data_IF_620378315739
#
_entry.id   IF_620378315739
#
_cell.length_a   1.000
_cell.length_b   1.000
_cell.length_c   1.000
_cell.angle_alpha   90.00
_cell.angle_beta   90.00
_cell.angle_gamma   90.00
#
_symmetry.space_group_name_H-M   'P 1'
#
loop_
_entity.id
_entity.type
_entity.pdbx_description
1 polymer ?
#
# COMPACT_ATOMS: atom_id res chain seq x y z
N UNK A 1 -44.55 34.37 -58.34
CA UNK A 1 -44.40 34.40 -57.32
C UNK A 1 -43.48 32.78 -56.82
N UNK A 2 -41.88 33.62 -56.40
CA UNK A 2 -40.92 33.16 -56.43
C UNK A 2 -40.71 32.70 -54.51
N UNK A 3 -40.63 31.02 -54.68
CA UNK A 3 -40.66 30.90 -53.28
C UNK A 3 -39.75 31.40 -52.47
N UNK A 4 -39.77 31.71 -50.94
CA UNK A 4 -38.51 31.79 -50.13
C UNK A 4 -37.93 30.51 -49.61
N UNK A 5 -35.92 31.02 -50.17
CA UNK A 5 -35.11 29.71 -50.08
C UNK A 5 -35.10 29.81 -48.26
N UNK A 6 -35.15 28.60 -47.47
CA UNK A 6 -34.97 28.45 -46.29
C UNK A 6 -33.33 28.45 -45.67
N UNK A 7 -32.86 29.52 -44.94
CA UNK A 7 -31.87 29.68 -44.17
C UNK A 7 -31.55 28.84 -43.46
N UNK A 8 -29.98 28.32 -44.06
CA UNK A 8 -29.67 26.94 -43.44
C UNK A 8 -28.68 27.73 -41.91
N UNK A 9 -28.59 27.46 -41.09
CA UNK A 9 -27.75 27.93 -39.83
C UNK A 9 -26.56 27.81 -40.28
N UNK A 10 -25.55 27.82 -39.28
CA UNK A 10 -24.44 27.94 -39.77
C UNK A 10 -23.65 26.77 -38.98
N UNK A 11 -23.43 25.94 -39.41
CA UNK A 11 -22.60 24.44 -38.94
C UNK A 11 -21.68 25.19 -37.41
N UNK A 12 -22.23 24.31 -36.73
CA UNK A 12 -21.28 24.77 -35.26
C UNK A 12 -20.16 24.57 -35.26
N UNK A 13 -18.98 25.33 -35.20
CA UNK A 13 -17.49 25.54 -35.19
C UNK A 13 -16.94 24.61 -34.27
N UNK A 14 -17.22 23.20 -34.48
CA UNK A 14 -16.39 22.29 -33.32
C UNK A 14 -14.85 22.41 -33.51
N UNK A 15 -13.78 23.52 -33.60
CA UNK A 15 -12.69 23.76 -33.77
C UNK A 15 -11.84 24.46 -32.45
N UNK A 16 -12.29 24.99 -31.22
CA UNK A 16 -12.01 24.96 -29.99
C UNK A 16 -12.19 24.26 -28.77
N UNK A 17 -12.94 23.52 -28.42
CA UNK A 17 -12.68 22.20 -27.64
C UNK A 17 -11.36 21.34 -27.20
N UNK A 18 -10.68 21.40 -28.39
CA UNK A 18 -9.62 20.24 -28.14
C UNK A 18 -8.62 21.54 -27.25
N UNK A 19 -8.00 22.40 -27.41
CA UNK A 19 -6.64 23.20 -27.23
C UNK A 19 -6.78 22.94 -25.25
N UNK A 20 -8.05 22.69 -24.74
CA UNK A 20 -7.56 22.52 -23.15
C UNK A 20 -7.71 21.64 -22.49
N UNK A 21 -7.47 20.23 -23.35
CA UNK A 21 -7.34 18.98 -22.97
C UNK A 21 -5.92 18.43 -23.28
N UNK A 22 -5.23 19.31 -23.81
CA UNK A 22 -3.53 19.11 -24.05
C UNK A 22 -2.46 19.40 -23.52
N UNK A 23 -3.17 20.87 -22.20
CA UNK A 23 -2.25 21.56 -21.26
C UNK A 23 -1.58 19.99 -20.23
N UNK A 24 -0.55 19.70 -20.32
CA UNK A 24 -0.15 18.50 -19.74
C UNK A 24 -0.26 18.74 -17.61
N UNK A 25 -1.05 17.81 -17.44
CA UNK A 25 -1.40 18.16 -16.15
C UNK A 25 0.00 18.55 -15.09
N UNK A 26 -0.22 19.64 -14.79
CA UNK A 26 1.06 19.98 -13.40
C UNK A 26 1.32 19.04 -12.60
N UNK A 27 2.45 18.70 -12.43
CA UNK A 27 2.83 17.54 -11.27
C UNK A 27 2.18 17.63 -9.99
N UNK A 28 1.40 17.33 -9.71
CA UNK A 28 0.52 17.34 -8.19
C UNK A 28 1.83 16.61 -7.49
N UNK A 29 2.51 18.08 -6.28
CA UNK A 29 3.02 18.09 -5.09
C UNK A 29 2.58 17.11 -3.80
N UNK A 30 1.35 16.92 -3.66
CA UNK A 30 0.86 16.17 -3.02
C UNK A 30 1.31 14.68 -2.00
N UNK A 31 1.76 13.96 -3.37
CA UNK A 31 2.46 12.71 -2.84
C UNK A 31 3.63 12.65 -2.56
N UNK A 32 4.64 13.78 -2.89
CA UNK A 32 5.87 13.96 -2.32
C UNK A 32 5.70 14.26 -0.88
N UNK A 33 4.89 15.45 -0.28
CA UNK A 33 4.35 16.15 0.72
C UNK A 33 4.61 15.63 1.58
N UNK A 34 3.14 14.70 1.37
CA UNK A 34 2.96 13.09 2.64
C UNK A 34 3.95 12.11 2.29
N UNK A 35 4.66 11.77 1.53
CA UNK A 35 5.96 10.70 1.55
C UNK A 35 6.68 11.50 2.52
N UNK A 36 7.56 12.64 2.40
CA UNK A 36 8.23 13.26 3.19
C UNK A 36 7.69 13.51 4.79
N UNK A 37 6.36 13.76 4.99
CA UNK A 37 5.55 14.19 6.36
C UNK A 37 5.69 12.77 6.82
N UNK A 38 4.85 11.62 6.08
CA UNK A 38 5.61 10.04 6.50
C UNK A 38 7.33 9.87 7.25
N UNK A 39 8.19 10.29 6.38
CA UNK A 39 9.49 10.27 6.43
C UNK A 39 9.53 11.01 7.84
N UNK A 40 9.47 11.97 7.98
CA UNK A 40 10.06 12.92 8.95
C UNK A 40 9.41 11.89 10.47
N UNK A 41 7.75 11.88 10.43
CA UNK A 41 7.33 10.75 11.03
C UNK A 41 8.33 9.47 11.67
N UNK A 42 8.64 9.01 10.87
CA UNK A 42 9.35 7.74 10.35
C UNK A 42 10.43 8.11 11.44
N UNK A 43 11.54 9.27 11.15
CA UNK A 43 12.84 9.47 12.05
C UNK A 43 12.42 9.76 13.18
N UNK A 44 11.29 10.65 13.55
CA UNK A 44 11.05 10.97 15.06
C UNK A 44 10.42 9.79 15.82
N UNK A 45 9.43 8.71 15.15
CA UNK A 45 9.22 7.30 16.02
C UNK A 45 10.16 6.47 15.89
N UNK A 46 11.51 6.61 14.78
CA UNK A 46 12.69 5.70 15.17
C UNK A 46 13.71 6.08 16.22
N UNK A 47 13.61 7.25 16.55
CA UNK A 47 14.41 8.11 16.74
C UNK A 47 14.30 7.85 18.87
N UNK A 48 12.63 8.29 19.01
CA UNK A 48 12.46 8.11 20.23
C UNK A 48 12.52 6.45 20.63
N UNK A 49 12.09 5.27 19.34
CA UNK A 49 12.59 3.78 19.87
C UNK A 49 13.80 3.58 20.19
N UNK A 50 14.80 4.22 19.36
CA UNK A 50 16.63 3.80 19.71
C UNK A 50 17.02 4.82 21.15
N UNK A 51 16.03 6.02 22.06
CA UNK A 51 15.91 6.55 23.04
C UNK A 51 15.31 5.66 24.11
N UNK A 52 14.59 4.38 23.95
CA UNK A 52 13.88 3.63 24.74
C UNK A 52 12.94 4.32 25.19
N UNK A 53 12.38 5.56 24.33
CA UNK A 53 11.40 6.45 25.28
C UNK A 53 9.89 5.39 24.89
N UNK A 54 9.10 5.53 26.44
CA UNK A 54 7.98 4.95 25.87
C UNK A 54 7.24 6.22 26.62
N UNK A 55 5.89 6.05 25.68
CA UNK A 55 4.78 7.03 25.95
C UNK A 55 4.31 6.49 27.03
N UNK A 56 3.64 7.77 28.04
CA UNK A 56 2.85 7.49 29.46
C UNK A 56 1.47 6.99 28.43
N UNK A 57 0.63 6.19 29.37
CA UNK A 57 -0.34 5.79 28.89
C UNK A 57 -1.30 6.36 28.55
N UNK A 58 -1.86 7.85 28.84
CA UNK A 58 -2.30 8.85 27.88
C UNK A 58 -1.73 9.39 27.11
N UNK A 59 -0.62 9.31 26.34
CA UNK A 59 -0.30 9.32 25.32
C UNK A 59 -0.40 8.21 24.25
N UNK A 60 -0.49 7.09 24.42
CA UNK A 60 -0.09 5.98 23.57
C UNK A 60 -0.85 5.95 22.38
N UNK A 61 -2.12 6.55 22.03
CA UNK A 61 -2.64 6.93 21.13
C UNK A 61 -1.96 7.48 19.72
N UNK A 62 -0.48 7.88 20.30
CA UNK A 62 0.89 8.74 19.45
C UNK A 62 1.25 7.24 18.53
N UNK A 63 1.21 6.31 19.37
CA UNK A 63 1.51 4.94 18.47
C UNK A 63 0.95 4.54 17.03
N UNK A 64 -0.65 5.47 17.19
CA UNK A 64 -1.18 5.58 15.79
C UNK A 64 -0.55 6.78 14.78
N UNK A 65 -0.08 7.50 15.36
CA UNK A 65 0.72 8.67 14.12
C UNK A 65 1.19 8.26 13.05
N UNK A 66 2.17 7.12 13.06
CA UNK A 66 3.18 6.53 12.38
C UNK A 66 2.26 5.86 11.08
N UNK A 67 1.23 4.66 11.80
CA UNK A 67 0.70 4.11 10.53
C UNK A 67 -0.71 4.95 9.99
N UNK A 68 -0.99 6.28 10.82
CA UNK A 68 -2.10 7.03 9.83
C UNK A 68 -1.11 7.73 8.91
N UNK A 69 0.59 8.44 9.34
CA UNK A 69 1.07 9.31 7.96
C UNK A 69 1.31 8.24 6.82
N UNK A 70 1.75 6.79 7.16
CA UNK A 70 2.23 5.48 6.24
C UNK A 70 0.79 5.36 5.11
N UNK A 71 -0.77 5.48 5.74
CA UNK A 71 -1.76 5.38 5.29
C UNK A 71 -2.19 6.38 3.75
N UNK A 72 -1.79 7.85 4.61
CA UNK A 72 -2.21 8.95 3.81
C UNK A 72 -0.55 8.89 2.55
N UNK A 73 0.21 8.85 3.27
CA UNK A 73 1.48 8.92 2.18
C UNK A 73 1.20 7.83 0.90
N UNK A 74 0.77 6.13 1.05
CA UNK A 74 0.25 5.60 -0.12
C UNK A 74 -1.04 5.93 -0.65
N UNK A 75 -1.81 6.34 0.17
CA UNK A 75 -3.09 7.17 -1.15
C UNK A 75 -2.76 7.88 -1.81
N UNK A 76 -1.31 8.88 -1.01
CA UNK A 76 -1.45 10.17 -2.31
C UNK A 76 -0.15 9.57 -3.48
N UNK A 77 0.06 8.12 -3.11
CA UNK A 77 0.53 7.33 -4.47
C UNK A 77 -0.36 7.11 -5.69
N UNK A 78 -1.72 6.54 -4.86
CA UNK A 78 -2.88 6.03 -5.54
C UNK A 78 -3.30 7.62 -6.42
N UNK A 79 -3.67 8.24 -5.13
CA UNK A 79 -4.22 9.76 -6.10
C UNK A 79 -3.08 10.48 -7.20
N UNK A 80 -2.17 10.18 -7.86
CA UNK A 80 -1.33 10.16 -8.96
C UNK A 80 -1.93 9.36 -10.08
N UNK A 81 -2.68 8.83 -10.07
CA UNK A 81 -2.85 7.43 -11.25
C UNK A 81 -4.00 7.48 -11.16
N UNK A 82 -4.87 7.65 -10.05
CA UNK A 82 -6.33 6.84 -9.54
C UNK A 82 -7.20 7.91 -9.61
N UNK A 83 -8.13 8.65 -10.11
CA UNK A 83 -9.70 9.43 -9.39
C UNK A 83 -9.63 9.71 -7.80
N UNK A 84 -9.81 10.45 -7.29
CA UNK A 84 -10.02 10.89 -5.85
C UNK A 84 -11.28 9.39 -5.09
N UNK A 85 -12.21 9.18 -6.06
CA UNK A 85 -13.16 8.37 -5.72
C UNK A 85 -12.54 6.79 -5.74
N UNK A 86 -11.81 6.54 -6.50
CA UNK A 86 -11.12 5.20 -6.57
C UNK A 86 -10.13 5.14 -5.44
N UNK A 87 -9.15 5.97 -4.84
CA UNK A 87 -8.03 6.23 -3.94
C UNK A 87 -8.86 5.85 -2.87
N UNK A 88 -10.22 7.09 -2.40
CA UNK A 88 -10.72 6.28 -1.16
C UNK A 88 -11.72 5.34 -0.91
N UNK A 89 -12.38 4.64 -2.29
CA UNK A 89 -13.10 3.58 -2.46
C UNK A 89 -12.03 2.21 -1.68
N UNK A 90 -10.12 2.20 -2.17
CA UNK A 90 -9.72 1.24 -1.96
C UNK A 90 -9.14 1.29 -0.58
N UNK A 91 -8.96 2.86 -0.32
CA UNK A 91 -8.69 3.03 0.84
C UNK A 91 -9.56 2.47 2.05
N UNK A 92 -11.04 2.36 2.00
CA UNK A 92 -11.80 2.17 2.71
C UNK A 92 -12.59 0.85 2.74
N UNK A 93 -11.99 0.29 1.22
CA UNK A 93 -12.39 -1.42 1.77
C UNK A 93 -11.46 -1.92 1.82
N UNK A 94 -9.77 -1.23 1.67
CA UNK A 94 -8.66 -2.38 2.59
C UNK A 94 -8.66 -1.87 4.11
N UNK A 95 -9.42 -0.89 4.61
CA UNK A 95 -9.57 -0.77 6.04
C UNK A 95 -10.37 -1.26 6.42
N UNK A 96 -11.62 -2.15 5.55
CA UNK A 96 -12.71 -2.47 6.23
C UNK A 96 -12.45 -4.29 5.95
N UNK A 97 -11.67 -4.61 5.22
CA UNK A 97 -11.47 -6.31 5.22
C UNK A 97 -10.46 -6.39 6.30
N UNK A 98 -9.51 -5.84 6.21
CA UNK A 98 -8.24 -6.07 7.35
C UNK A 98 -8.82 -6.04 8.55
N UNK A 99 -9.51 -4.91 9.00
CA UNK A 99 -10.28 -4.53 10.16
C UNK A 99 -11.23 -5.56 10.68
N UNK A 100 -12.07 -5.80 9.60
CA UNK A 100 -13.27 -7.22 9.93
C UNK A 100 -12.14 -8.28 9.75
N UNK A 101 -11.78 -8.60 8.76
CA UNK A 101 -10.72 -9.69 9.26
C UNK A 101 -10.23 -9.81 10.64
N UNK A 102 -9.11 -9.29 10.92
CA UNK A 102 -8.84 -8.93 12.59
C UNK A 102 -9.58 -9.17 13.35
N UNK A 103 -10.57 -8.53 13.37
CA UNK A 103 -11.89 -8.37 14.55
C UNK A 103 -12.48 -9.67 14.55
N UNK A 104 -12.59 -10.39 13.67
CA UNK A 104 -12.81 -11.81 13.13
C UNK A 104 -11.58 -12.67 13.95
N UNK A 105 -10.35 -12.25 13.68
CA UNK A 105 -9.46 -13.06 14.28
C UNK A 105 -9.38 -13.13 15.83
N UNK A 106 -9.17 -11.83 16.36
CA UNK A 106 -9.36 -11.24 17.88
C UNK A 106 -10.42 -12.12 18.70
N UNK A 107 -11.82 -12.49 17.94
CA UNK A 107 -12.65 -12.67 18.38
C UNK A 107 -12.72 -14.65 18.56
N UNK A 108 -12.38 -15.01 17.27
CA UNK A 108 -12.60 -16.54 17.38
C UNK A 108 -11.32 -16.63 16.93
N UNK A 109 -9.93 -16.26 17.12
CA UNK A 109 -8.95 -17.26 17.04
C UNK A 109 -8.69 -17.15 14.91
N UNK A 110 -9.34 -17.36 14.45
CA UNK A 110 -9.91 -17.85 12.94
C UNK A 110 -9.78 -16.08 11.85
N UNK A 111 -8.19 -15.95 11.21
CA UNK A 111 -7.30 -16.70 10.82
C UNK A 111 -6.02 -17.09 11.61
N UNK A 112 -6.05 -16.00 12.19
CA UNK A 112 -4.51 -15.30 12.80
C UNK A 112 -3.26 -16.60 13.85
N UNK A 113 -4.58 -17.20 14.69
CA UNK A 113 -4.52 -17.74 16.33
C UNK A 113 -5.23 -16.53 17.30
N UNK A 114 -5.32 -17.17 18.64
CA UNK A 114 -5.53 -16.55 19.19
C UNK A 114 -4.68 -15.42 20.17
N UNK A 115 -5.07 -14.23 19.45
CA UNK A 115 -4.15 -13.26 19.63
C UNK A 115 -4.97 -12.38 21.06
N UNK A 116 -4.27 -11.52 21.98
CA UNK A 116 -5.14 -10.93 23.44
C UNK A 116 -3.99 -9.40 22.98
N UNK A 117 -4.88 -8.53 22.59
CA UNK A 117 -3.88 -7.04 22.56
C UNK A 117 -3.84 -6.49 24.44
N UNK A 118 -2.84 -5.91 24.28
CA UNK A 118 -2.60 -5.46 25.69
C UNK A 118 -2.52 -4.31 26.02
N UNK A 119 -2.65 -3.20 27.07
CA UNK A 119 -3.10 -2.15 27.25
C UNK A 119 -2.31 -1.41 26.65
N UNK A 120 -1.39 -1.87 26.16
CA UNK A 120 0.25 -0.65 25.48
C UNK A 120 -0.22 -0.15 23.65
N UNK A 121 -1.91 -1.68 23.73
CA UNK A 121 -1.81 -1.13 22.29
C UNK A 121 -2.72 -0.08 22.39
N UNK A 122 -3.69 0.62 22.72
CA UNK A 122 -4.98 1.29 23.02
C UNK A 122 -4.40 2.61 22.34
N UNK A 123 -5.00 3.41 21.56
CA UNK A 123 -6.64 2.68 21.75
C UNK A 123 -7.13 1.94 20.97
N UNK A 124 -8.27 0.73 21.48
CA UNK A 124 -8.78 0.02 21.24
C UNK A 124 -10.24 0.40 20.71
N UNK A 125 -10.36 -0.78 19.31
CA UNK A 125 -12.06 -0.11 18.78
C UNK A 125 -12.38 -1.60 19.67
N UNK A 126 -13.98 -1.48 20.43
CA UNK A 126 -14.71 -2.48 21.26
C UNK A 126 -13.76 -2.88 22.46
N UNK A 127 -13.29 -2.35 23.07
CA UNK A 127 -12.16 -2.97 24.09
C UNK A 127 -11.11 -4.23 23.58
N UNK A 128 -11.60 -4.64 22.20
CA UNK A 128 -10.77 -5.45 21.58
C UNK A 128 -9.54 -5.21 20.47
N UNK A 129 -9.51 -4.22 19.53
CA UNK A 129 -9.03 -4.47 18.25
C UNK A 129 -7.91 -3.02 18.16
N UNK A 130 -6.93 -2.68 18.48
CA UNK A 130 -6.53 -1.01 18.08
C UNK A 130 -6.68 -0.63 17.21
N UNK A 131 -6.78 0.72 16.94
CA UNK A 131 -7.26 1.23 15.91
C UNK A 131 -6.57 1.42 14.78
N UNK A 132 -5.32 1.75 15.53
CA UNK A 132 -3.60 1.78 14.68
C UNK A 132 -3.30 0.38 13.89
N UNK A 133 -3.70 -0.60 14.02
CA UNK A 133 -3.29 -1.53 13.33
C UNK A 133 -4.02 -2.27 11.88
N UNK A 134 -5.34 -1.67 12.07
CA UNK A 134 -6.24 -1.95 10.54
C UNK A 134 -5.12 -0.90 9.44
N UNK A 135 -4.92 0.18 9.76
CA UNK A 135 -3.92 1.32 9.35
C UNK A 135 -2.63 1.15 8.62
N UNK A 136 -1.81 0.62 9.91
CA UNK A 136 -0.74 -0.34 9.33
C UNK A 136 -0.82 -1.31 8.12
N UNK A 137 -1.68 -1.76 8.71
CA UNK A 137 -1.71 -3.39 7.54
C UNK A 137 -2.41 -3.12 5.93
N UNK A 138 -3.03 -1.72 6.06
CA UNK A 138 -3.68 -1.40 4.65
C UNK A 138 -2.69 -0.50 4.32
N UNK A 139 -1.71 0.18 4.88
CA UNK A 139 -0.26 0.88 4.11
C UNK A 139 0.05 -0.64 4.07
N UNK A 140 0.12 -1.25 4.64
CA UNK A 140 1.36 -2.53 3.83
C UNK A 140 0.95 -3.32 2.95
N UNK A 141 -0.50 -3.50 2.53
CA UNK A 141 -0.76 -3.96 1.73
C UNK A 141 -0.58 -2.96 0.32
N UNK A 142 -1.20 -1.68 0.42
CA UNK A 142 -1.28 -1.11 -1.22
C UNK A 142 0.70 -0.48 -1.31
N UNK A 143 0.99 -0.71 -0.47
CA UNK A 143 2.84 -0.31 -0.62
C UNK A 143 3.00 -1.33 -1.19
N UNK A 144 3.07 -2.56 -0.86
CA UNK A 144 3.68 -3.86 -1.22
C UNK A 144 2.69 -4.34 -2.60
N UNK A 145 1.46 -3.85 -3.05
CA UNK A 145 0.95 -3.84 -4.30
C UNK A 145 1.75 -2.62 -5.56
N UNK A 146 1.65 -1.82 -5.04
CA UNK A 146 2.22 -0.71 -5.98
C UNK A 146 3.98 -0.71 -5.82
N UNK A 147 4.60 -1.74 -5.36
CA UNK A 147 6.12 -1.84 -4.63
C UNK A 147 6.44 -2.83 -5.97
N UNK A 148 4.95 -3.96 -6.18
CA UNK A 148 5.26 -5.29 -6.91
C UNK A 148 5.04 -4.70 -8.84
N UNK A 149 4.36 -3.80 -8.53
CA UNK A 149 4.06 -3.12 -9.97
C UNK A 149 5.21 -2.35 -10.24
N UNK A 150 6.07 -1.42 -9.52
CA UNK A 150 7.48 -1.79 -10.18
C UNK A 150 8.57 -2.56 -10.76
N UNK A 151 8.16 -3.57 -9.81
CA UNK A 151 9.12 -4.79 -9.93
C UNK A 151 8.99 -5.60 -11.01
N UNK A 152 7.93 -5.69 -11.48
CA UNK A 152 7.22 -6.24 -12.31
C UNK A 152 6.98 -5.78 -13.54
N UNK A 153 7.47 -4.34 -13.49
CA UNK A 153 7.60 -3.72 -15.18
C UNK A 153 7.70 -4.60 -16.31
N UNK A 154 8.63 -5.12 -16.14
CA UNK A 154 9.30 -6.03 -17.48
C UNK A 154 8.38 -7.00 -17.98
N UNK A 155 7.28 -7.70 -17.14
CA UNK A 155 6.59 -8.61 -17.30
C UNK A 155 5.23 -8.18 -17.41
N UNK A 156 5.23 -6.83 -17.84
CA UNK A 156 3.61 -6.04 -18.20
C UNK A 156 2.82 -6.82 -19.05
N UNK A 157 3.96 -7.27 -20.71
CA UNK A 157 2.84 -7.74 -21.40
C UNK A 157 2.54 -8.99 -21.80
N UNK A 158 2.71 -9.43 -20.00
CA UNK A 158 2.40 -11.18 -19.86
C UNK A 158 0.81 -10.89 -19.66
N UNK A 159 0.15 -12.26 -20.65
CA UNK A 159 -1.99 -12.03 -20.11
C UNK A 159 -1.66 -12.67 -18.59
N UNK A 160 -1.02 -13.19 -17.94
CA UNK A 160 -0.87 -13.38 -16.18
C UNK A 160 -0.80 -12.12 -15.62
N UNK A 161 -0.35 -11.18 -15.94
CA UNK A 161 0.08 -10.09 -15.27
C UNK A 161 -0.63 -10.05 -14.06
N UNK A 162 -1.96 -9.78 -14.11
CA UNK A 162 -2.95 -9.29 -12.57
C UNK A 162 -3.12 -10.15 -11.81
N UNK A 163 -2.47 -11.18 -12.38
CA UNK A 163 -2.57 -12.66 -10.78
C UNK A 163 -1.49 -12.57 -10.29
N UNK A 164 -0.28 -12.48 -11.15
CA UNK A 164 1.19 -12.37 -10.43
C UNK A 164 1.34 -11.42 -9.71
N UNK A 165 1.20 -10.30 -9.87
CA UNK A 165 0.71 -8.86 -9.53
C UNK A 165 -0.48 -9.15 -7.85
N UNK A 166 -0.98 -9.86 -7.89
CA UNK A 166 -2.03 -9.87 -6.70
C UNK A 166 -1.02 -11.11 -5.52
N UNK A 167 -0.66 -12.19 -6.36
CA UNK A 167 0.25 -13.14 -5.93
C UNK A 167 1.30 -12.62 -4.82
N UNK A 168 2.29 -11.73 -5.57
CA UNK A 168 3.36 -11.27 -5.20
C UNK A 168 3.46 -10.32 -4.35
N UNK A 169 2.60 -9.57 -4.58
CA UNK A 169 2.02 -8.23 -3.66
C UNK A 169 1.31 -8.99 -2.17
N UNK A 170 0.59 -10.20 -2.50
CA UNK A 170 0.29 -10.59 -1.22
C UNK A 170 1.42 -11.52 -0.61
N UNK A 171 2.35 -11.94 -0.98
CA UNK A 171 3.67 -12.66 -0.36
C UNK A 171 4.62 -11.27 0.19
N UNK A 172 4.41 -9.94 -0.72
CA UNK A 172 5.74 -9.00 -0.24
C UNK A 172 5.18 -8.63 1.22
N UNK A 173 3.29 -8.61 1.50
CA UNK A 173 2.83 -7.93 2.69
C UNK A 173 2.78 -8.88 4.01
N UNK A 174 2.73 -10.32 4.01
CA UNK A 174 2.68 -11.33 4.31
C UNK A 174 4.61 -11.28 4.81
N UNK A 175 5.41 -11.54 3.78
CA UNK A 175 6.93 -11.06 4.45
C UNK A 175 7.75 -9.91 5.94
N UNK A 176 6.65 -8.99 5.43
CA UNK A 176 6.81 -7.75 6.53
C UNK A 176 6.15 -8.32 7.88
N UNK A 177 5.39 -8.82 7.76
CA UNK A 177 4.81 -9.78 9.60
C UNK A 177 5.86 -10.77 9.81
N UNK A 178 6.99 -10.68 9.33
CA UNK A 178 8.67 -11.96 9.85
C UNK A 178 9.13 -10.58 10.57
N UNK A 179 9.05 -9.40 10.17
CA UNK A 179 9.87 -8.17 11.15
C UNK A 179 9.02 -7.62 12.36
N UNK A 180 7.51 -7.68 11.80
CA UNK A 180 6.74 -6.84 12.73
C UNK A 180 6.20 -7.92 13.50
N UNK A 181 5.79 -8.99 13.62
CA UNK A 181 5.03 -9.81 14.67
C UNK A 181 6.34 -9.65 15.98
N UNK A 182 8.16 -10.49 16.26
CA UNK A 182 8.88 -10.17 16.86
C UNK A 182 8.74 -8.62 17.44
N UNK A 183 8.59 -7.55 16.72
CA UNK A 183 8.59 -6.10 16.92
C UNK A 183 7.34 -5.81 18.01
N UNK A 184 6.24 -6.45 17.35
CA UNK A 184 4.71 -6.13 18.74
C UNK A 184 4.82 -6.95 19.67
N UNK A 185 5.28 -8.40 19.44
CA UNK A 185 5.38 -9.58 20.61
C UNK A 185 6.17 -9.01 21.75
N UNK A 186 7.76 -8.61 21.42
CA UNK A 186 8.81 -9.15 22.37
C UNK A 186 9.86 -7.88 22.28
N UNK A 187 9.22 -6.24 21.58
CA UNK A 187 10.19 -5.05 21.37
C UNK A 187 8.56 -4.02 22.70
N UNK A 188 7.25 -4.11 21.79
CA UNK A 188 6.79 -3.02 22.73
C UNK A 188 5.37 -3.98 22.82
N UNK A 189 5.72 -5.20 23.61
CA UNK A 189 4.72 -6.06 24.14
C UNK A 189 2.99 -5.16 23.89
N UNK A 190 2.80 -5.32 22.48
CA UNK A 190 1.43 -4.58 22.26
C UNK A 190 -0.08 -5.89 22.00
N UNK A 191 0.94 -7.04 21.67
CA UNK A 191 -0.29 -8.24 22.10
C UNK A 191 0.80 -9.12 22.45
N UNK A 192 -0.11 -10.80 22.86
CA UNK A 192 0.55 -11.85 22.95
C UNK A 192 -0.40 -12.91 22.50
N UNK A 193 0.46 -14.03 22.08
CA UNK A 193 -0.48 -15.11 21.15
C UNK A 193 -0.37 -16.10 22.24
N UNK A 194 -1.95 -16.63 22.11
CA UNK A 194 -2.10 -17.76 23.53
C UNK A 194 -2.61 -18.98 22.66
N UNK A 195 -1.15 -19.66 22.24
CA UNK A 195 -0.72 -20.95 21.41
C UNK A 195 -0.59 -21.97 22.03
N UNK A 196 -0.91 -23.30 21.91
CA UNK A 196 -0.44 -24.69 22.73
C UNK A 196 1.22 -24.63 22.42
N UNK A 197 1.78 -25.39 23.89
CA UNK A 197 3.06 -25.75 23.46
C UNK A 197 3.73 -26.09 22.46
N UNK A 198 3.12 -27.31 21.30
CA UNK A 198 3.20 -28.04 20.40
C UNK A 198 3.32 -26.92 19.25
N UNK A 199 2.53 -25.66 18.90
CA UNK A 199 2.82 -24.98 18.07
C UNK A 199 4.09 -24.56 17.53
N UNK A 200 4.11 -24.56 16.43
CA UNK A 200 5.75 -23.95 15.47
C UNK A 200 4.63 -22.50 15.62
N UNK A 201 5.97 -22.03 16.53
CA UNK A 201 5.74 -20.14 16.75
C UNK A 201 7.01 -19.37 15.85
N UNK A 202 6.88 -18.09 14.89
CA UNK A 202 8.10 -17.67 14.84
C UNK A 202 8.15 -16.37 15.99
N UNK A 203 9.09 -16.16 17.11
CA UNK A 203 9.51 -15.53 18.01
C UNK A 203 7.78 -15.05 18.99
N UNK A 204 6.80 -16.11 18.75
CA UNK A 204 5.61 -15.92 19.67
C UNK A 204 4.41 -16.23 18.67
N UNK A 205 4.46 -16.05 17.54
CA UNK A 205 3.25 -15.94 16.65
C UNK A 205 3.23 -16.97 16.22
N UNK A 206 2.01 -17.67 16.21
CA UNK A 206 1.92 -19.46 15.58
C UNK A 206 1.67 -19.41 14.07
N UNK A 207 2.23 -19.88 13.19
CA UNK A 207 2.84 -20.16 12.11
C UNK A 207 1.80 -19.77 10.93
N UNK A 208 0.36 -20.40 11.58
CA UNK A 208 -1.15 -19.94 11.02
C UNK A 208 -1.34 -18.32 10.80
N UNK A 209 -0.54 -17.70 11.76
CA UNK A 209 -0.37 -15.70 11.94
C UNK A 209 -0.21 -15.68 10.15
N UNK A 210 0.60 -16.15 9.73
CA UNK A 210 1.44 -15.76 8.02
C UNK A 210 0.34 -16.07 7.59
N UNK A 211 -0.18 -16.99 7.10
CA UNK A 211 -1.20 -17.79 6.12
C UNK A 211 -2.29 -16.56 6.66
N UNK A 212 -3.12 -16.33 7.28
CA UNK A 212 -3.82 -15.60 7.80
C UNK A 212 -3.47 -14.18 7.38
N UNK A 213 -2.40 -13.96 7.35
CA UNK A 213 -1.98 -12.31 6.83
C UNK A 213 -1.59 -12.14 5.18
N UNK A 214 -1.55 -13.96 4.57
CA UNK A 214 -1.44 -13.82 3.35
C UNK A 214 -2.63 -13.50 3.10
N UNK A 215 -3.70 -14.60 3.43
CA UNK A 215 -5.02 -14.66 2.73
C UNK A 215 -6.04 -13.47 2.84
N UNK A 216 -5.57 -12.97 4.01
CA UNK A 216 -5.82 -11.32 4.45
C UNK A 216 -5.85 -10.26 2.91
N UNK A 217 -4.35 -10.41 2.77
CA UNK A 217 -3.72 -9.45 2.01
C UNK A 217 -4.15 -9.91 0.04
N UNK A 218 -4.55 -11.07 0.07
CA UNK A 218 -5.19 -11.89 -1.00
C UNK A 218 -6.52 -10.98 -1.23
N UNK A 219 -7.32 -11.18 -0.27
CA UNK A 219 -9.21 -10.93 -0.16
C UNK A 219 -8.93 -9.86 -0.34
N UNK A 220 -8.10 -8.71 0.22
CA UNK A 220 -8.41 -7.67 0.05
C UNK A 220 -7.90 -6.75 -0.99
N UNK A 221 -6.56 -7.46 -1.50
CA UNK A 221 -6.25 -6.66 -2.79
C UNK A 221 -7.50 -7.13 -4.25
N UNK A 222 -7.87 -8.70 -4.07
CA UNK A 222 -8.64 -8.87 -4.58
C UNK A 222 -10.48 -8.06 -4.70
N UNK A 223 -10.64 -8.20 -3.78
CA UNK A 223 -11.83 -6.98 -3.51
C UNK A 223 -11.85 -5.33 -4.10
N UNK A 224 -10.24 -4.76 -3.53
CA UNK A 224 -9.90 -3.01 -4.38
C UNK A 224 -9.46 -3.27 -5.89
N UNK A 225 -9.31 -4.47 -6.38
CA UNK A 225 -9.08 -4.78 -8.17
C UNK A 225 -9.43 -3.91 -9.05
N UNK A 226 -10.82 -4.01 -8.82
CA UNK A 226 -12.10 -3.47 -9.72
C UNK A 226 -12.06 -1.99 -9.51
N UNK A 227 -11.28 -1.02 -8.63
CA UNK A 227 -11.06 0.55 -8.09
C UNK A 227 -9.35 0.79 -8.58
N UNK A 228 -9.02 -0.40 -8.81
CA UNK A 228 -7.59 -0.22 -9.17
C UNK A 228 -7.33 -0.15 -10.41
N UNK A 229 -8.49 -0.65 -11.58
CA UNK A 229 -8.32 -0.43 -12.67
C UNK A 229 -8.48 0.81 -13.42
N UNK A 230 -7.55 2.27 -13.78
CA UNK A 230 -7.67 3.02 -14.02
C UNK A 230 -8.52 3.05 -15.38
N UNK A 231 -9.93 3.28 -15.46
CA UNK A 231 -10.65 3.81 -17.24
C UNK A 231 -9.78 4.69 -18.34
N UNK A 232 -9.69 5.97 -17.15
CA UNK A 232 -8.77 6.58 -18.30
C UNK A 232 -7.64 6.74 -17.65
N UNK A 233 -6.23 5.94 -18.60
CA UNK A 233 -5.10 5.87 -17.91
C UNK A 233 -4.44 6.84 -18.24
N UNK A 234 -3.86 7.80 -17.34
CA UNK A 234 -3.38 8.67 -16.94
C UNK A 234 -1.69 8.29 -17.08
N UNK A 235 -0.80 9.56 -17.53
CA UNK A 235 0.48 8.94 -18.19
C UNK A 235 1.31 9.19 -16.89
N UNK A 236 1.45 8.77 -15.84
CA UNK A 236 2.12 8.54 -14.43
C UNK A 236 3.50 8.13 -14.69
N UNK A 237 4.38 8.99 -14.30
CA UNK A 237 5.85 8.26 -14.10
C UNK A 237 5.89 6.83 -13.01
N UNK A 238 6.70 6.02 -13.26
CA UNK A 238 6.98 4.57 -12.08
C UNK A 238 7.75 5.86 -11.37
N UNK A 239 7.19 5.23 -9.90
CA UNK A 239 8.28 5.95 -8.81
C UNK A 239 8.66 5.14 -7.83
N UNK A 240 9.37 5.44 -7.02
CA UNK A 240 10.17 4.36 -5.81
C UNK A 240 9.45 4.78 -4.89
N UNK A 241 8.64 6.00 -4.40
CA UNK A 241 8.21 6.20 -2.90
C UNK A 241 7.46 4.74 -2.31
N UNK A 242 6.47 4.10 -2.78
CA UNK A 242 6.19 2.75 -2.50
C UNK A 242 7.19 1.76 -2.11
N UNK A 243 7.88 1.66 -2.64
CA UNK A 243 9.08 0.81 -1.97
C UNK A 243 10.28 1.25 -1.02
N UNK A 244 10.45 2.33 -1.13
CA UNK A 244 10.71 3.09 0.20
C UNK A 244 9.71 2.98 1.23
N UNK A 245 8.54 3.82 1.20
CA UNK A 245 7.74 3.39 2.39
C UNK A 245 8.03 2.40 2.74
N UNK A 246 7.44 1.22 1.75
CA UNK A 246 7.50 0.14 2.40
C UNK A 246 8.92 -0.55 3.10
N UNK A 247 10.02 -0.21 2.35
CA UNK A 247 11.39 -0.72 3.39
C UNK A 247 11.46 0.61 4.80
N UNK A 248 11.06 1.41 4.92
CA UNK A 248 10.89 2.18 5.95
C UNK A 248 10.18 1.33 7.14
N UNK A 249 8.81 1.51 7.15
CA UNK A 249 8.18 0.64 7.79
C UNK A 249 8.66 -0.75 8.16
N UNK A 250 9.78 -1.51 7.08
CA UNK A 250 10.07 -3.13 7.61
C UNK A 250 11.34 -2.46 8.30
N UNK A 251 12.02 -1.02 8.20
CA UNK A 251 13.43 -1.31 8.91
C UNK A 251 12.95 -0.38 10.50
N UNK A 252 11.85 0.26 10.57
CA UNK A 252 11.80 0.59 11.72
C UNK A 252 11.47 -0.23 12.94
N UNK A 253 10.49 -1.73 12.49
CA UNK A 253 10.29 -3.16 13.19
C UNK A 253 11.44 -3.36 13.31
N UNK A 254 12.56 -3.74 11.97
CA UNK A 254 14.20 -4.19 12.19
C UNK A 254 15.26 -3.92 13.33
N UNK A 255 15.11 -2.10 13.48
CA UNK A 255 15.90 -1.41 14.60
C UNK A 255 14.90 -1.91 15.54
N UNK A 256 13.87 -1.96 15.99
CA UNK A 256 13.39 -2.06 17.31
C UNK A 256 13.88 -4.07 17.49
N UNK A 257 14.20 -4.91 17.04
CA UNK A 257 14.08 -6.29 16.70
C UNK A 257 15.60 -6.39 17.04
N UNK A 258 16.38 -5.54 16.75
CA UNK A 258 17.92 -5.33 17.15
C UNK A 258 18.41 -4.75 18.22
N UNK A 259 17.70 -3.73 18.18
CA UNK A 259 17.67 -3.25 19.71
C UNK A 259 17.22 -4.11 20.84
N UNK A 260 16.42 -5.09 21.03
CA UNK A 260 16.67 -6.77 21.68
C UNK A 260 17.15 -7.47 21.46
N UNK A 261 17.96 -7.57 20.97
CA UNK A 261 18.71 -8.58 20.11
C UNK A 261 18.08 -9.91 19.30
N UNK A 262 17.33 -9.60 18.81
CA UNK A 262 16.29 -10.70 18.09
C UNK A 262 16.83 -10.49 16.90
N UNK A 263 18.29 -10.71 16.80
CA UNK A 263 19.11 -10.69 15.53
C UNK A 263 18.68 -11.48 14.10
N UNK A 264 17.90 -12.61 14.15
CA UNK A 264 17.06 -13.63 13.14
C UNK A 264 16.01 -12.73 12.35
N UNK A 265 15.31 -12.14 13.54
CA UNK A 265 14.30 -10.96 12.89
C UNK A 265 14.64 -9.58 12.18
N UNK A 266 15.86 -9.23 12.72
CA UNK A 266 16.63 -7.96 11.93
C UNK A 266 17.11 -8.43 10.79
N UNK A 267 17.83 -9.06 10.52
CA UNK A 267 18.63 -10.21 9.60
C UNK A 267 17.72 -10.22 8.43
N UNK A 268 16.54 -10.70 8.91
CA UNK A 268 15.25 -10.95 7.70
C UNK A 268 14.92 -9.81 6.97
N UNK A 269 14.37 -8.61 8.15
CA UNK A 269 13.92 -7.36 8.01
C UNK A 269 15.10 -6.68 6.94
N UNK A 270 16.47 -6.74 7.76
CA UNK A 270 17.68 -6.27 6.85
C UNK A 270 17.71 -6.33 5.51
N UNK A 271 17.71 -7.97 4.98
CA UNK A 271 17.46 -8.86 3.72
C UNK A 271 16.26 -8.52 2.89
N UNK A 272 15.37 -8.66 3.57
CA UNK A 272 14.06 -7.93 2.83
C UNK A 272 14.18 -6.39 2.02
N UNK A 273 14.16 -5.49 2.97
CA UNK A 273 14.01 -4.35 2.65
C UNK A 273 14.98 -3.85 1.31
N UNK A 274 16.43 -4.59 1.74
CA UNK A 274 17.55 -4.39 0.86
C UNK A 274 17.10 -5.00 -0.84
N UNK A 275 16.59 -6.47 -0.68
CA UNK A 275 15.97 -6.47 -1.36
C UNK A 275 14.99 -6.39 -2.68
N UNK A 276 14.01 -5.61 -1.86
CA UNK A 276 12.74 -4.92 -2.07
C UNK A 276 12.80 -3.62 -3.22
N UNK A 277 14.11 -3.08 -2.59
CA UNK A 277 14.41 -1.69 -2.91
C UNK A 277 15.35 -1.69 -4.16
N UNK A 278 16.43 -3.05 -4.15
CA UNK A 278 16.99 -3.20 -5.44
C UNK A 278 16.41 -3.94 -6.36
N UNK A 279 15.20 -4.58 -6.34
CA UNK A 279 14.63 -4.94 -7.21
C UNK A 279 13.33 -4.09 -8.18
N UNK A 280 13.11 -2.81 -7.01
CA UNK A 280 12.06 -1.86 -7.33
C UNK A 280 13.34 -1.01 -8.33
N UNK A 281 14.62 -0.81 -7.75
CA UNK A 281 15.21 -0.12 -8.62
C UNK A 281 15.35 -0.58 -10.10
N UNK A 282 15.74 -2.22 -10.04
CA UNK A 282 16.05 -2.50 -11.19
C UNK A 282 14.81 -2.20 -12.47
N UNK A 283 13.59 -2.75 -11.62
CA UNK A 283 11.98 -1.95 -12.74
C UNK A 283 11.90 -1.13 -13.00
N UNK A 284 12.58 -0.21 -12.16
CA UNK A 284 12.69 1.36 -12.68
C UNK A 284 13.38 1.83 -13.37
N UNK A 285 14.11 1.08 -13.42
CA UNK A 285 15.64 0.88 -14.92
C UNK A 285 15.17 1.07 -16.23
N UNK A 286 14.59 -0.84 -15.70
CA UNK A 286 14.08 -1.47 -17.06
C UNK A 286 13.52 -0.32 -17.95
N UNK A 287 12.55 0.08 -17.18
CA UNK A 287 11.02 1.14 -17.62
C UNK A 287 11.51 2.31 -18.70
N UNK A 288 12.70 3.08 -17.60
CA UNK A 288 13.85 4.37 -18.40
C UNK A 288 14.51 3.67 -19.55
N UNK A 289 14.76 2.39 -19.50
CA UNK A 289 15.67 1.79 -20.88
C UNK A 289 14.35 1.10 -22.24
N UNK A 290 13.34 1.19 -21.71
CA UNK A 290 12.33 0.55 -22.67
C UNK A 290 10.83 1.47 -22.72
N UNK A 291 10.78 3.46 -22.85
CA UNK A 291 9.85 4.09 -22.93
C UNK A 291 8.46 3.09 -23.86
N UNK A 292 7.42 3.45 -23.41
CA UNK A 292 6.41 2.88 -24.00
C UNK A 292 5.98 3.35 -25.06
N UNK A 293 5.82 2.86 -26.81
CA UNK A 293 6.11 3.20 -27.67
C UNK A 293 4.70 4.20 -28.18
N UNK A 294 5.07 4.82 -29.17
CA UNK A 294 3.85 5.31 -29.28
C UNK A 294 2.50 4.71 -29.62
N UNK A 295 1.48 5.34 -29.19
CA UNK A 295 0.22 5.05 -29.74
C UNK A 295 0.20 5.06 -31.17
N UNK A 296 -0.56 3.66 -31.52
CA UNK A 296 -0.58 3.92 -32.98
C UNK A 296 -1.77 4.33 -33.06
N UNK A 297 -1.19 5.48 -34.91
CA UNK A 297 -2.27 6.57 -34.68
C UNK A 297 -3.53 6.14 -34.68
N UNK A 298 -4.95 6.61 -34.57
CA UNK A 298 -6.21 6.15 -34.71
C UNK A 298 -6.56 5.82 -35.90
N UNK A 299 -6.56 4.96 -36.31
CA UNK A 299 -6.80 4.06 -37.58
C UNK A 299 -7.91 5.06 -38.01
N UNK A 300 -7.59 5.65 -39.62
CA UNK A 300 -8.61 6.94 -40.09
C UNK A 300 -10.01 5.60 -40.39
N UNK A 301 -11.26 6.01 -40.31
CA UNK A 301 -12.52 5.56 -40.14
C UNK A 301 -12.52 4.87 -41.68
N UNK A 302 -12.78 3.54 -41.68
CA UNK A 302 -12.94 3.42 -43.58
C UNK A 302 -14.11 4.05 -43.84
N UNK A 303 -13.98 4.52 -44.96
CA UNK A 303 -15.07 5.42 -45.65
C UNK A 303 -14.87 7.08 -46.03
N UNK A 304 -13.76 7.82 -45.42
CA UNK A 304 -13.57 8.70 -45.18
C UNK A 304 -13.41 9.10 -46.58
N UNK A 305 -13.48 9.04 -47.82
CA UNK A 305 -13.12 9.39 -48.95
C UNK A 305 -14.14 9.82 -50.27
#
# INVERSE_FOLDING_TARGET
>A
MSEPQPINPPAPRHGHRRRLDELPAEPSVWPAVLFYAFAAGWLVATALLVAGFEPPARWRWTEGLLPLLAAFAVAGTLLRRLPLQNAVCIAAIALVFTGGIMACGVTSGVPFGLIRFTERADPKLWDRLPVWIPLWWTAIVIASRETIRVVLQPYRKDRQYGIWMVIFAAVLAMLMALSWEPFGVRVKSLWVWQTSERTVCWYGAPWVNFVGWLATAVVTLGFCSPWLIAKHPVKTGLSLYPALLWALINLHFTIGNALRGIWLAAGVGVALSATVVWLAWRGLKFAEANPPGPRPAPQSPPGAS
#
